data_IF_307997952176
#
_entry.id   IF_307997952176
#
_cell.length_a   1.000
_cell.length_b   1.000
_cell.length_c   1.000
_cell.angle_alpha   90.00
_cell.angle_beta   90.00
_cell.angle_gamma   90.00
#
_symmetry.space_group_name_H-M   'P 1'
#
loop_
_entity.id
_entity.type
_entity.pdbx_description
1 polymer ?
#
# COMPACT_ATOMS: atom_id res chain seq x y z
N UNK A 1 -76.40 16.08 -19.96
CA UNK A 1 -75.99 15.09 -19.51
C UNK A 1 -74.03 15.08 -19.41
N UNK A 2 -73.45 15.56 -18.82
CA UNK A 2 -72.32 15.61 -19.76
C UNK A 2 -71.01 15.21 -18.62
N UNK A 3 -70.56 14.24 -18.75
CA UNK A 3 -69.65 13.26 -18.13
C UNK A 3 -68.25 13.99 -18.29
N UNK A 4 -68.18 14.37 -17.07
CA UNK A 4 -66.42 15.06 -16.71
C UNK A 4 -65.72 13.89 -16.52
N UNK A 5 -64.65 13.97 -17.85
CA UNK A 5 -63.24 13.48 -17.31
C UNK A 5 -62.77 13.91 -16.28
N UNK A 6 -62.33 13.30 -15.02
CA UNK A 6 -61.09 13.51 -13.94
C UNK A 6 -59.15 13.05 -14.49
N UNK A 7 -59.05 13.89 -15.23
CA UNK A 7 -57.69 13.57 -15.28
C UNK A 7 -56.61 13.20 -14.50
N UNK A 8 -56.31 12.26 -13.60
CA UNK A 8 -55.58 12.19 -12.72
C UNK A 8 -53.91 12.11 -13.10
N UNK A 9 -53.20 13.41 -12.94
CA UNK A 9 -51.83 13.38 -13.00
C UNK A 9 -51.27 12.53 -12.43
N UNK A 10 -50.80 11.53 -12.03
CA UNK A 10 -49.77 10.92 -11.13
C UNK A 10 -48.11 11.21 -11.39
N UNK A 11 -47.91 12.01 -10.32
CA UNK A 11 -46.59 12.38 -10.29
C UNK A 11 -45.55 11.16 -10.28
N UNK A 12 -44.57 10.75 -11.09
CA UNK A 12 -43.51 9.77 -10.70
C UNK A 12 -42.45 10.99 -10.04
N UNK A 13 -42.15 11.06 -9.07
CA UNK A 13 -40.91 11.29 -8.49
C UNK A 13 -40.22 10.40 -8.81
N UNK A 14 -39.11 10.10 -9.52
CA UNK A 14 -37.87 8.89 -9.58
C UNK A 14 -37.31 9.73 -8.78
N UNK A 15 -36.82 8.47 -7.49
CA UNK A 15 -35.95 9.22 -6.93
C UNK A 15 -34.39 8.91 -7.14
N UNK A 16 -33.72 10.00 -7.72
CA UNK A 16 -32.52 10.26 -8.25
C UNK A 16 -31.64 10.06 -7.01
N UNK A 17 -31.77 9.02 -6.55
CA UNK A 17 -30.50 8.62 -5.38
C UNK A 17 -29.67 7.89 -5.13
N UNK A 18 -28.39 8.48 -5.08
CA UNK A 18 -27.59 7.38 -5.01
C UNK A 18 -26.44 6.46 -6.11
N UNK A 19 -25.98 7.19 -7.13
CA UNK A 19 -24.86 7.47 -7.78
C UNK A 19 -23.15 7.92 -7.29
N UNK A 20 -23.52 9.01 -6.54
CA UNK A 20 -22.20 9.45 -6.12
C UNK A 20 -21.51 8.67 -5.27
N UNK A 21 -22.17 7.73 -4.35
CA UNK A 21 -21.39 7.11 -3.22
C UNK A 21 -20.79 5.80 -3.64
N UNK A 22 -21.28 4.95 -4.67
CA UNK A 22 -20.64 3.89 -5.54
C UNK A 22 -19.21 4.33 -6.36
N UNK A 23 -19.40 5.16 -6.56
CA UNK A 23 -18.11 5.50 -7.46
C UNK A 23 -16.58 6.08 -6.88
N UNK A 24 -17.05 6.43 -5.47
CA UNK A 24 -15.93 6.87 -4.32
C UNK A 24 -15.87 5.50 -4.10
N UNK A 25 -16.76 4.94 -3.27
CA UNK A 25 -16.02 3.35 -2.79
C UNK A 25 -15.47 2.84 -3.53
N UNK A 26 -15.66 2.86 -4.75
CA UNK A 26 -15.29 2.07 -5.91
C UNK A 26 -13.70 2.70 -6.14
N UNK A 27 -13.00 3.75 -6.41
CA UNK A 27 -12.34 4.40 -6.53
C UNK A 27 -11.09 4.33 -5.07
N UNK A 28 -12.19 4.30 -4.08
CA UNK A 28 -10.96 3.60 -2.73
C UNK A 28 -10.62 2.09 -2.75
N UNK A 29 -11.40 1.53 -3.10
CA UNK A 29 -10.98 -0.38 -3.63
C UNK A 29 -10.05 -0.30 -4.51
N UNK A 30 -9.96 0.54 -5.40
CA UNK A 30 -8.97 0.57 -6.46
C UNK A 30 -7.80 1.22 -5.89
N UNK A 31 -7.94 2.13 -5.18
CA UNK A 31 -6.61 2.77 -4.65
C UNK A 31 -5.76 1.91 -3.77
N UNK A 32 -6.89 1.12 -2.65
CA UNK A 32 -6.26 -0.15 -1.84
C UNK A 32 -5.26 -1.07 -2.81
N UNK A 33 -6.24 -1.78 -3.39
CA UNK A 33 -5.47 -2.72 -4.92
C UNK A 33 -4.76 -2.30 -5.37
N UNK A 34 -4.00 -1.24 -5.87
CA UNK A 34 -2.86 -0.71 -6.33
C UNK A 34 -2.20 -0.56 -4.96
N UNK A 35 -1.96 0.01 -3.84
CA UNK A 35 -1.15 -0.22 -2.98
C UNK A 35 -0.75 -1.54 -2.34
N UNK A 36 -1.20 -2.41 -2.60
CA UNK A 36 -0.66 -4.36 -2.50
C UNK A 36 -0.17 -4.47 -3.72
N UNK A 37 -0.40 -3.62 -4.77
CA UNK A 37 0.43 -4.26 -6.28
C UNK A 37 1.74 -2.96 -5.72
N UNK A 38 1.94 -2.02 -5.26
CA UNK A 38 2.90 -1.27 -5.66
C UNK A 38 3.95 -2.00 -4.12
N UNK A 39 3.75 -2.79 -3.02
CA UNK A 39 4.58 -3.25 -2.46
C UNK A 39 4.78 -4.74 -2.87
N UNK A 40 4.18 -5.40 -3.89
CA UNK A 40 4.73 -6.34 -4.59
C UNK A 40 5.91 -5.92 -5.75
N UNK A 41 5.50 -4.77 -6.35
CA UNK A 41 6.41 -4.35 -7.17
C UNK A 41 7.79 -3.51 -6.78
N UNK A 42 8.12 -3.13 -4.83
CA UNK A 42 9.60 -3.05 -4.29
C UNK A 42 10.06 -4.34 -4.01
N UNK A 43 10.99 -5.36 -4.37
CA UNK A 43 11.84 -6.44 -4.25
C UNK A 43 12.10 -6.55 -3.31
N UNK A 44 12.07 -5.58 -1.96
CA UNK A 44 12.48 -5.28 -0.55
C UNK A 44 11.34 -5.66 0.23
N UNK A 45 11.47 -7.00 0.74
CA UNK A 45 10.41 -7.27 1.87
C UNK A 45 10.29 -6.27 2.94
N UNK A 46 8.79 -5.99 3.09
CA UNK A 46 8.03 -5.24 4.42
C UNK A 46 8.68 -6.28 5.80
N UNK A 47 9.74 -6.19 6.24
CA UNK A 47 10.49 -6.68 7.64
C UNK A 47 9.61 -6.53 8.63
N UNK A 48 9.32 -5.32 8.99
CA UNK A 48 8.73 -4.43 10.23
C UNK A 48 7.11 -5.24 11.26
N UNK A 49 6.23 -5.54 9.92
CA UNK A 49 5.37 -6.52 10.91
C UNK A 49 5.39 -7.89 10.78
N UNK A 50 6.38 -8.83 10.53
CA UNK A 50 6.56 -9.91 10.24
C UNK A 50 7.48 -10.04 11.74
N UNK A 51 8.49 -9.46 12.23
CA UNK A 51 8.94 -9.05 12.93
C UNK A 51 8.19 -8.54 14.52
N UNK A 52 7.45 -7.58 14.41
CA UNK A 52 6.89 -7.33 15.46
C UNK A 52 5.51 -8.12 15.92
N UNK A 53 5.13 -9.26 15.06
CA UNK A 53 3.99 -10.34 15.28
C UNK A 53 4.60 -11.52 15.89
N UNK A 54 6.24 -11.52 15.93
CA UNK A 54 6.98 -12.91 16.29
C UNK A 54 8.25 -12.01 16.75
N UNK A 55 7.59 -11.56 17.72
CA UNK A 55 8.76 -10.69 18.86
C UNK A 55 9.23 -11.51 19.73
N UNK A 56 8.24 -12.73 20.35
CA UNK A 56 8.41 -13.55 21.65
C UNK A 56 9.27 -14.36 20.68
N UNK A 57 8.97 -15.07 19.53
CA UNK A 57 9.72 -16.04 18.71
C UNK A 57 11.12 -15.89 18.27
N UNK A 58 11.15 -14.12 17.98
CA UNK A 58 12.68 -13.54 17.40
C UNK A 58 13.44 -13.52 18.71
N UNK A 59 12.86 -13.49 20.14
CA UNK A 59 13.64 -12.96 21.18
C UNK A 59 14.03 -12.00 21.38
N UNK A 60 13.20 -10.30 21.26
CA UNK A 60 13.44 -9.49 21.07
C UNK A 60 13.32 -9.35 22.45
N UNK A 61 13.94 -8.07 22.94
CA UNK A 61 14.55 -7.64 24.24
C UNK A 61 13.10 -6.20 24.41
N UNK A 62 12.59 -6.00 25.42
CA UNK A 62 11.68 -4.51 25.18
C UNK A 62 11.97 -3.61 24.72
N UNK A 63 13.35 -3.16 25.08
CA UNK A 63 14.09 -2.22 24.25
C UNK A 63 14.13 -2.27 22.92
N UNK A 64 14.58 -3.30 22.36
CA UNK A 64 14.60 -3.73 20.63
C UNK A 64 13.08 -3.84 20.08
N UNK A 65 11.88 -3.80 21.00
CA UNK A 65 10.58 -3.92 20.53
C UNK A 65 10.37 -2.19 20.62
N UNK A 66 10.47 -1.50 21.52
CA UNK A 66 10.26 -0.47 22.02
C UNK A 66 10.99 0.80 20.49
N UNK A 67 12.06 0.41 20.39
CA UNK A 67 13.10 1.17 19.31
C UNK A 67 12.48 0.87 17.43
N UNK A 68 11.82 -0.55 17.60
CA UNK A 68 11.45 -0.62 16.47
C UNK A 68 9.40 -0.44 16.21
N UNK A 69 9.15 -0.44 17.55
CA UNK A 69 7.65 0.26 17.15
C UNK A 69 7.45 1.85 17.20
N UNK A 70 8.79 2.50 18.03
CA UNK A 70 9.05 4.12 17.71
C UNK A 70 9.12 4.15 16.42
N UNK A 71 10.43 3.97 15.32
CA UNK A 71 10.26 3.86 14.42
C UNK A 71 8.80 3.73 13.33
N UNK A 72 8.27 2.59 13.54
CA UNK A 72 7.40 2.49 12.87
C UNK A 72 6.19 3.81 13.10
N UNK A 73 5.71 3.78 14.24
CA UNK A 73 5.35 5.07 14.61
C UNK A 73 5.43 6.29 13.82
N UNK A 74 6.30 6.79 13.76
CA UNK A 74 7.38 7.95 13.01
C UNK A 74 7.01 7.56 11.21
N UNK A 75 7.36 6.61 11.00
CA UNK A 75 7.57 6.54 10.00
C UNK A 75 6.42 6.23 8.98
N UNK A 76 5.27 5.24 9.81
CA UNK A 76 4.47 4.42 8.71
C UNK A 76 3.53 5.23 8.38
N UNK A 77 3.09 6.38 9.00
CA UNK A 77 2.01 7.45 8.15
C UNK A 77 2.90 8.01 6.96
N UNK A 78 3.50 8.90 7.02
CA UNK A 78 4.56 9.50 5.96
C UNK A 78 4.31 8.68 4.31
N UNK A 79 5.36 7.23 4.70
CA UNK A 79 5.19 6.39 3.82
C UNK A 79 3.94 5.55 3.49
N UNK A 80 2.65 6.04 4.23
CA UNK A 80 1.61 5.13 3.37
C UNK A 80 0.73 6.38 2.59
N UNK A 81 1.60 7.58 3.18
CA UNK A 81 0.46 9.17 2.35
C UNK A 81 1.13 8.89 1.37
N UNK A 82 2.90 8.91 0.76
CA UNK A 82 3.51 8.35 -0.79
C UNK A 82 2.67 6.91 -1.23
N UNK A 83 2.80 6.22 -0.97
CA UNK A 83 1.97 5.06 -1.53
C UNK A 83 0.57 5.58 -2.12
N UNK A 84 -0.45 5.86 -1.46
CA UNK A 84 -1.69 6.29 -2.04
C UNK A 84 -1.29 7.64 -3.02
N UNK A 85 -0.30 8.30 -2.97
CA UNK A 85 -0.13 9.29 -3.72
C UNK A 85 0.15 8.99 -5.19
N UNK A 86 1.05 7.75 -5.17
CA UNK A 86 1.52 6.68 -6.38
C UNK A 86 0.29 6.17 -6.88
N UNK A 87 -0.04 5.17 -5.93
CA UNK A 87 -1.55 4.34 -6.34
C UNK A 87 -2.47 5.69 -7.01
N UNK A 88 -3.07 6.79 -6.56
CA UNK A 88 -3.36 7.52 -7.53
C UNK A 88 -3.13 7.90 -8.48
N UNK A 89 -1.82 8.53 -8.61
CA UNK A 89 -0.92 9.09 -10.20
C UNK A 89 -0.89 7.95 -10.82
N UNK A 90 -0.57 6.28 -10.35
CA UNK A 90 -0.96 5.18 -11.70
C UNK A 90 -2.16 5.46 -12.03
N UNK A 91 -3.43 5.45 -11.56
CA UNK A 91 -5.26 5.28 -11.77
C UNK A 91 -4.99 7.01 -12.70
N UNK A 92 -4.89 7.68 -12.55
CA UNK A 92 -4.73 9.34 -13.59
C UNK A 92 -3.86 9.14 -14.94
N UNK A 93 -2.62 8.47 -14.67
CA UNK A 93 -1.65 8.12 -15.75
C UNK A 93 -1.95 6.83 -16.88
N UNK A 94 -3.25 6.29 -16.23
CA UNK A 94 -3.98 4.98 -16.96
C UNK A 94 -5.18 5.71 -17.78
N UNK A 95 -5.99 6.60 -17.18
CA UNK A 95 -7.11 7.51 -17.78
C UNK A 95 -6.29 8.53 -18.87
N UNK A 96 -5.45 9.03 -18.37
CA UNK A 96 -4.64 9.74 -19.39
C UNK A 96 -3.85 9.49 -21.11
N UNK A 97 -3.71 8.06 -20.53
CA UNK A 97 -3.32 7.29 -21.56
C UNK A 97 -4.15 7.01 -22.75
N UNK A 98 -5.40 6.33 -22.70
CA UNK A 98 -6.27 6.47 -23.37
C UNK A 98 -6.83 7.16 -24.07
N UNK A 99 -6.64 8.98 -23.83
CA UNK A 99 -7.13 10.20 -24.02
C UNK A 99 -6.26 10.41 -25.77
N UNK A 100 -6.82 10.64 -26.69
CA UNK A 100 -6.32 11.36 -27.99
C UNK A 100 -5.78 12.34 -27.63
N UNK A 101 -6.23 13.69 -26.97
CA UNK A 101 -5.49 14.83 -26.52
C UNK A 101 -4.34 15.31 -25.57
N UNK A 102 -4.20 14.21 -24.68
CA UNK A 102 -2.87 13.96 -23.78
C UNK A 102 -1.90 13.60 -24.96
N UNK A 103 -0.69 14.66 -24.84
CA UNK A 103 0.58 14.41 -25.40
C UNK A 103 1.46 13.06 -24.92
N UNK A 104 2.06 12.74 -25.67
CA UNK A 104 2.88 11.53 -24.81
C UNK A 104 4.27 12.24 -24.20
N UNK A 105 4.64 13.39 -24.43
CA UNK A 105 5.44 14.43 -23.10
C UNK A 105 4.90 14.15 -21.95
N UNK A 106 3.25 14.43 -22.15
CA UNK A 106 2.67 14.75 -20.42
C UNK A 106 2.62 13.22 -19.89
N UNK A 107 2.26 12.31 -20.40
CA UNK A 107 2.29 10.84 -20.43
C UNK A 107 4.11 10.32 -19.40
N UNK A 108 5.10 10.82 -20.16
CA UNK A 108 6.50 10.84 -19.52
C UNK A 108 6.58 11.36 -18.33
N UNK A 109 6.00 12.75 -18.37
CA UNK A 109 6.29 13.44 -17.37
C UNK A 109 5.37 12.91 -15.77
N UNK A 110 4.29 12.55 -16.53
CA UNK A 110 3.47 11.69 -15.26
C UNK A 110 3.94 10.43 -14.83
N UNK A 111 4.58 9.68 -15.68
CA UNK A 111 5.13 8.36 -15.57
C UNK A 111 6.71 8.90 -14.55
N UNK A 112 7.76 9.69 -15.26
CA UNK A 112 8.81 10.66 -13.89
C UNK A 112 8.16 10.51 -12.60
N UNK A 113 7.00 11.14 -12.14
CA UNK A 113 6.32 11.65 -11.08
C UNK A 113 5.82 10.30 -10.05
N UNK A 114 5.79 9.13 -11.09
CA UNK A 114 5.19 7.83 -10.09
C UNK A 114 6.59 7.15 -9.64
N UNK A 115 7.35 7.43 -10.74
CA UNK A 115 9.10 6.98 -10.11
C UNK A 115 9.83 7.47 -9.07
N UNK A 116 9.67 8.56 -9.22
CA UNK A 116 10.27 10.04 -8.21
C UNK A 116 9.59 9.42 -6.92
N UNK A 117 8.22 9.04 -6.66
CA UNK A 117 7.38 8.63 -5.94
C UNK A 117 8.13 7.13 -4.97
N UNK A 118 8.23 6.06 -6.29
CA UNK A 118 8.66 4.92 -5.69
C UNK A 118 10.23 5.16 -5.00
N UNK A 119 10.57 5.74 -5.44
CA UNK A 119 12.06 6.13 -4.94
C UNK A 119 11.89 6.55 -3.49
N UNK A 120 10.99 7.49 -2.96
CA UNK A 120 10.74 7.99 -1.78
C UNK A 120 10.10 6.64 -0.93
N UNK A 121 9.79 6.08 -2.05
CA UNK A 121 8.91 4.93 -1.03
C UNK A 121 9.85 3.81 -0.64
N UNK A 122 10.95 3.75 -1.51
CA UNK A 122 12.09 2.75 -1.46
C UNK A 122 13.12 3.34 -0.44
N UNK A 123 12.96 4.47 -0.15
CA UNK A 123 14.13 5.54 0.95
C UNK A 123 13.43 4.80 2.32
N UNK A 124 12.12 4.83 2.28
CA UNK A 124 11.72 4.52 3.51
C UNK A 124 11.91 2.50 3.91
N UNK A 125 11.43 2.15 3.13
CA UNK A 125 11.74 0.47 3.08
C UNK A 125 13.53 0.34 3.43
N UNK A 126 14.60 0.91 2.92
CA UNK A 126 15.90 1.10 2.96
C UNK A 126 16.09 1.72 5.04
N UNK A 127 15.80 2.77 5.08
CA UNK A 127 16.06 2.97 6.26
C UNK A 127 15.21 1.74 7.58
N UNK A 128 13.86 1.29 6.70
CA UNK A 128 13.09 0.40 7.95
C UNK A 128 14.43 -0.55 7.97
N UNK A 129 15.13 -1.43 6.98
CA UNK A 129 15.84 -2.49 7.07
C UNK A 129 17.22 -1.47 8.09
N UNK A 130 17.89 -0.59 7.38
CA UNK A 130 19.11 -0.24 8.08
C UNK A 130 18.46 0.25 9.82
N UNK A 131 17.61 0.13 9.96
CA UNK A 131 17.20 0.68 11.83
C UNK A 131 17.09 -1.20 12.07
N UNK A 132 16.27 -2.05 11.51
CA UNK A 132 16.64 -3.54 12.34
C UNK A 132 17.64 -4.00 12.24
N UNK A 133 18.52 -3.73 11.31
CA UNK A 133 20.48 -3.95 10.90
C UNK A 133 21.03 -3.66 12.69
N UNK A 134 20.61 -2.26 12.90
CA UNK A 134 21.20 -1.52 13.92
C UNK A 134 20.66 -2.41 15.43
N UNK A 135 19.40 -2.71 15.38
CA UNK A 135 18.77 -3.13 16.62
C UNK A 135 18.76 -4.81 16.89
N UNK A 136 19.59 -5.62 15.55
CA UNK A 136 18.72 -6.75 15.59
C UNK A 136 20.79 -7.63 16.31
N UNK A 137 20.01 -8.57 17.27
CA UNK A 137 21.43 -9.32 17.31
C UNK A 137 21.30 -10.98 16.86
N UNK A 138 22.75 -11.61 16.88
CA UNK A 138 22.81 -12.33 15.70
C UNK A 138 22.07 -13.40 16.10
N UNK A 139 21.76 -13.68 17.19
CA UNK A 139 20.68 -14.96 17.68
C UNK A 139 19.33 -14.29 17.22
N UNK A 140 18.61 -13.00 17.45
CA UNK A 140 17.60 -12.40 16.58
C UNK A 140 17.64 -12.81 15.24
N UNK A 141 18.51 -12.76 14.46
CA UNK A 141 18.65 -12.90 12.82
C UNK A 141 18.63 -14.46 12.93
N UNK A 142 18.99 -15.54 13.61
CA UNK A 142 19.03 -17.01 13.46
C UNK A 142 17.00 -17.35 13.76
N UNK A 143 16.46 -16.63 14.19
CA UNK A 143 15.25 -16.93 14.70
C UNK A 143 14.47 -16.16 13.95
N UNK A 144 14.42 -14.86 13.32
CA UNK A 144 13.83 -14.41 11.95
C UNK A 144 13.66 -15.03 10.40
N UNK A 145 14.83 -15.73 10.64
CA UNK A 145 15.04 -16.66 9.36
C UNK A 145 14.14 -17.58 9.37
N UNK A 146 13.85 -18.72 10.89
CA UNK A 146 13.35 -19.20 10.82
C UNK A 146 12.14 -19.18 10.47
N UNK A 147 11.15 -17.98 11.07
CA UNK A 147 10.06 -17.22 10.77
C UNK A 147 10.06 -16.68 9.34
N UNK A 148 10.82 -16.71 8.62
CA UNK A 148 10.74 -16.05 6.93
C UNK A 148 10.65 -18.02 6.32
N UNK A 149 11.07 -18.61 6.93
CA UNK A 149 11.20 -20.27 5.96
C UNK A 149 10.11 -20.69 6.11
N UNK A 150 9.15 -20.21 6.97
CA UNK A 150 8.03 -21.23 7.86
C UNK A 150 6.58 -20.20 6.67
N UNK A 151 6.80 -18.97 6.30
CA UNK A 151 5.64 -17.86 5.64
C UNK A 151 5.67 -18.27 4.52
N UNK A 152 6.86 -18.58 3.71
CA UNK A 152 6.85 -18.85 1.91
C UNK A 152 6.79 -17.51 1.41
N UNK A 153 7.52 -16.29 2.22
CA UNK A 153 7.78 -15.32 1.57
C UNK A 153 8.97 -14.89 0.24
N UNK A 154 8.87 -16.45 -0.46
CA UNK A 154 10.05 -16.55 -1.83
C UNK A 154 11.32 -16.15 -1.49
N UNK A 155 11.64 -15.73 -0.32
CA UNK A 155 13.17 -15.61 0.17
C UNK A 155 13.43 -16.73 1.07
N UNK A 156 14.72 -17.50 0.29
CA UNK A 156 15.60 -18.14 0.33
C UNK A 156 16.70 -18.24 1.53
N UNK A 157 16.39 -18.79 2.34
CA UNK A 157 17.52 -18.27 4.14
C UNK A 157 19.02 -18.48 3.37
N UNK A 158 19.89 -17.43 3.43
CA UNK A 158 21.22 -17.44 3.53
C UNK A 158 21.99 -18.89 3.96
N UNK A 159 22.43 -19.86 3.36
CA UNK A 159 22.91 -20.76 3.84
C UNK A 159 24.14 -20.71 4.92
N UNK A 160 24.90 -19.24 4.76
CA UNK A 160 25.93 -19.31 5.46
C UNK A 160 25.70 -18.61 6.83
N UNK A 161 24.72 -18.24 7.37
CA UNK A 161 23.55 -17.77 8.44
C UNK A 161 24.07 -19.07 9.29
N UNK A 162 23.80 -20.60 9.29
CA UNK A 162 24.05 -21.44 9.98
C UNK A 162 25.51 -21.83 10.59
N UNK A 163 26.37 -21.41 9.89
CA UNK A 163 27.99 -21.53 10.42
C UNK A 163 28.26 -20.59 11.25
N UNK A 164 27.86 -19.48 11.46
CA UNK A 164 28.15 -18.62 12.68
C UNK A 164 27.77 -18.89 13.77
#
# INVERSE_FOLDING_TARGET
>A
MGTRILLTLAFFFVSQMSLAGSTSNQKQLDIEASIEKLDKINYLPNMLPVILENQDFIGLTEEQVSTLEKWRTQNRKPMLAKMQQAARKRIEIKEAAISPTVSSARLQQMQNDIFRLQREILEYKLSCRDHVVQTFSDENWISFFMVLSDQDIGVSVPSNFAER
#
